data_IF_380569613495
#
_entry.id   IF_380569613495
#
_cell.length_a   1.000
_cell.length_b   1.000
_cell.length_c   1.000
_cell.angle_alpha   90.00
_cell.angle_beta   90.00
_cell.angle_gamma   90.00
#
_symmetry.space_group_name_H-M   'P 1'
#
loop_
_entity.id
_entity.type
_entity.pdbx_description
1 polymer ?
#
# COMPACT_ATOMS: atom_id res chain seq x y z
N UNK A 1 0.85 -29.69 -14.02
CA UNK A 1 -0.42 -28.62 -14.68
C UNK A 1 -0.15 -27.59 -15.13
N UNK A 2 -0.53 -26.97 -16.34
CA UNK A 2 0.14 -26.04 -16.79
C UNK A 2 0.02 -24.68 -15.40
N UNK A 3 0.90 -23.82 -15.71
CA UNK A 3 0.87 -22.76 -14.95
C UNK A 3 0.35 -21.99 -15.43
N UNK A 4 -0.52 -21.52 -13.98
CA UNK A 4 -1.75 -20.64 -14.45
C UNK A 4 -1.17 -19.13 -14.73
N UNK A 5 -0.04 -18.78 -14.28
CA UNK A 5 0.21 -17.26 -14.90
C UNK A 5 1.07 -17.04 -15.99
N UNK A 6 1.41 -18.53 -16.64
CA UNK A 6 2.78 -18.74 -17.55
C UNK A 6 1.83 -18.20 -18.89
N UNK A 7 2.19 -17.30 -19.10
CA UNK A 7 2.61 -16.77 -21.21
C UNK A 7 3.51 -18.00 -21.11
N UNK A 8 3.41 -18.57 -22.42
CA UNK A 8 5.16 -19.51 -22.58
C UNK A 8 6.14 -18.54 -23.70
N UNK A 9 5.75 -16.69 -23.57
CA UNK A 9 6.26 -15.91 -24.26
C UNK A 9 6.74 -14.71 -23.39
N UNK A 10 7.73 -14.57 -22.82
CA UNK A 10 7.90 -13.17 -22.56
C UNK A 10 7.83 -11.72 -22.77
N UNK A 11 8.57 -11.77 -24.57
CA UNK A 11 7.89 -10.50 -25.29
C UNK A 11 6.28 -10.49 -25.00
N UNK A 12 5.57 -10.95 -25.07
CA UNK A 12 4.02 -10.72 -25.24
C UNK A 12 3.64 -10.54 -23.82
N UNK A 13 4.53 -11.05 -22.61
CA UNK A 13 3.79 -10.52 -21.00
C UNK A 13 4.50 -9.25 -21.32
N UNK A 14 5.44 -8.82 -21.62
CA UNK A 14 6.33 -7.14 -21.41
C UNK A 14 5.06 -6.48 -22.10
N UNK A 15 4.89 -6.91 -23.38
CA UNK A 15 3.80 -6.06 -24.91
C UNK A 15 2.19 -5.67 -23.25
N UNK A 16 1.92 -6.78 -23.09
CA UNK A 16 1.05 -6.88 -21.83
C UNK A 16 1.24 -5.80 -20.95
N UNK A 17 2.02 -5.82 -20.64
CA UNK A 17 2.58 -4.93 -19.21
C UNK A 17 2.86 -3.36 -20.12
N UNK A 18 3.39 -3.24 -20.91
CA UNK A 18 3.37 -1.79 -21.84
C UNK A 18 2.09 -1.20 -22.41
N UNK A 19 1.31 -1.96 -22.49
CA UNK A 19 -0.42 -1.95 -23.86
C UNK A 19 -0.71 -0.42 -22.96
N UNK A 20 -1.19 0.66 -23.59
CA UNK A 20 -1.45 1.82 -22.86
C UNK A 20 -3.37 1.44 -23.28
N UNK A 21 -3.73 0.57 -24.06
CA UNK A 21 -5.06 0.61 -24.32
C UNK A 21 -5.25 -0.74 -25.33
N UNK A 22 -6.33 -0.69 -24.97
CA UNK A 22 -6.89 -2.52 -26.17
C UNK A 22 -6.82 -3.70 -24.87
N UNK A 23 -7.13 -4.64 -26.21
CA UNK A 23 -7.39 -6.00 -25.67
C UNK A 23 -6.23 -6.82 -24.92
N UNK A 24 -4.82 -6.39 -25.14
CA UNK A 24 -3.84 -6.41 -23.94
C UNK A 24 -3.24 -5.71 -22.78
N UNK A 25 -3.64 -4.27 -22.65
CA UNK A 25 -4.00 -3.81 -21.67
C UNK A 25 -4.54 -4.71 -20.24
N UNK A 26 -5.71 -5.69 -20.70
CA UNK A 26 -6.38 -6.22 -19.75
C UNK A 26 -6.20 -7.80 -19.88
N UNK A 27 -5.21 -8.14 -20.64
CA UNK A 27 -5.13 -10.01 -20.59
C UNK A 27 -4.12 -9.89 -18.98
N UNK A 28 -3.71 -9.09 -18.52
CA UNK A 28 -3.13 -9.58 -17.42
C UNK A 28 -4.21 -9.73 -15.98
N UNK A 29 -5.17 -8.54 -16.35
CA UNK A 29 -6.33 -8.73 -15.58
C UNK A 29 -6.94 -9.63 -15.44
N UNK A 30 -7.65 -10.45 -16.60
CA UNK A 30 -8.57 -11.29 -17.38
C UNK A 30 -7.62 -12.92 -16.35
N UNK A 31 -6.29 -12.84 -16.49
CA UNK A 31 -5.56 -13.87 -16.13
C UNK A 31 -5.24 -13.84 -14.42
N UNK A 32 -4.85 -12.94 -13.88
CA UNK A 32 -5.38 -13.01 -12.45
C UNK A 32 -6.29 -13.42 -12.47
N UNK A 33 -7.17 -13.01 -12.56
CA UNK A 33 -9.06 -13.33 -11.93
C UNK A 33 -9.04 -14.55 -12.54
N UNK A 34 -8.66 -15.01 -13.97
CA UNK A 34 -8.83 -16.76 -14.00
C UNK A 34 -7.98 -17.21 -13.27
N UNK A 35 -6.91 -17.12 -12.73
CA UNK A 35 -5.98 -18.02 -12.12
C UNK A 35 -6.08 -17.87 -10.59
N UNK A 36 -6.67 -17.01 -10.44
CA UNK A 36 -7.18 -16.71 -8.72
C UNK A 36 -8.23 -17.76 -8.64
N UNK A 37 -9.30 -17.59 -9.46
CA UNK A 37 -10.61 -18.47 -9.77
C UNK A 37 -10.49 -19.73 -10.03
N UNK A 38 -9.37 -20.81 -10.45
CA UNK A 38 -9.14 -21.76 -10.56
C UNK A 38 -8.53 -22.34 -9.27
N UNK A 39 -7.73 -21.13 -8.51
CA UNK A 39 -7.04 -21.43 -7.08
C UNK A 39 -8.28 -21.85 -6.14
N UNK A 40 -9.15 -20.65 -5.97
CA UNK A 40 -10.16 -21.40 -5.28
C UNK A 40 -10.90 -22.27 -5.66
N UNK A 41 -11.49 -22.59 -6.52
CA UNK A 41 -12.08 -24.01 -6.84
C UNK A 41 -11.26 -25.19 -6.49
N UNK A 42 -9.91 -25.03 -6.56
CA UNK A 42 -9.50 -26.28 -6.10
C UNK A 42 -9.71 -26.35 -4.54
N UNK A 43 -9.58 -24.98 -3.92
CA UNK A 43 -9.51 -24.82 -2.75
C UNK A 43 -10.49 -25.11 -1.99
N UNK A 44 -12.25 -24.96 -2.75
CA UNK A 44 -13.96 -25.54 -2.41
C UNK A 44 -13.44 -27.09 -2.30
N UNK A 45 -13.20 -27.43 -3.72
CA UNK A 45 -13.06 -28.87 -4.06
C UNK A 45 -12.57 -29.63 -2.46
N UNK A 46 -10.88 -29.18 -2.22
CA UNK A 46 -10.32 -29.88 -0.83
C UNK A 46 -10.75 -29.95 0.29
N UNK A 47 -11.80 -28.37 0.62
CA UNK A 47 -12.46 -28.01 1.93
C UNK A 47 -13.55 -28.03 2.07
N UNK A 48 -14.58 -28.10 1.04
CA UNK A 48 -15.74 -28.22 1.17
C UNK A 48 -16.59 -29.66 0.01
N UNK A 49 -16.08 -30.14 -0.54
CA UNK A 49 -16.11 -31.05 -0.87
C UNK A 49 -16.80 -30.78 -2.52
N UNK A 50 -17.03 -31.89 -3.69
CA UNK A 50 -17.05 -31.24 -4.91
C UNK A 50 -18.80 -31.20 -4.92
N UNK A 51 -19.73 -31.29 -4.36
CA UNK A 51 -21.17 -31.19 -4.37
C UNK A 51 -21.11 -29.39 -4.20
N UNK A 52 -20.27 -28.88 -3.40
CA UNK A 52 -20.29 -27.15 -2.99
C UNK A 52 -19.80 -26.54 -4.10
N UNK A 53 -18.57 -27.14 -4.82
CA UNK A 53 -17.93 -26.46 -5.96
C UNK A 53 -19.13 -26.75 -7.23
N UNK A 54 -19.40 -28.06 -7.33
CA UNK A 54 -20.61 -27.91 -8.28
C UNK A 54 -21.84 -26.85 -8.52
N UNK A 55 -21.89 -26.45 -7.39
CA UNK A 55 -23.24 -25.69 -6.67
C UNK A 55 -22.60 -24.29 -7.44
N UNK A 56 -21.55 -23.79 -6.92
CA UNK A 56 -20.70 -22.71 -7.32
C UNK A 56 -20.51 -22.40 -8.70
N UNK A 57 -19.92 -23.51 -9.25
CA UNK A 57 -19.35 -23.48 -10.89
C UNK A 57 -21.29 -23.47 -11.40
N UNK A 58 -22.14 -24.12 -10.93
CA UNK A 58 -23.16 -24.00 -11.94
C UNK A 58 -24.28 -22.55 -11.57
N UNK A 59 -24.00 -22.52 -10.65
CA UNK A 59 -24.34 -20.66 -10.31
C UNK A 59 -23.65 -19.38 -10.82
N UNK A 60 -22.31 -19.69 -11.03
CA UNK A 60 -21.53 -18.76 -12.06
C UNK A 60 -21.85 -19.00 -13.53
N UNK A 61 -21.99 -20.24 -13.89
CA UNK A 61 -22.47 -20.26 -15.47
C UNK A 61 -23.50 -19.97 -15.83
N UNK A 62 -24.80 -20.14 -15.08
CA UNK A 62 -26.18 -19.70 -15.66
C UNK A 62 -26.48 -18.32 -15.26
N UNK A 63 -25.51 -18.04 -14.06
CA UNK A 63 -25.30 -15.85 -14.28
C UNK A 63 -25.01 -15.49 -15.06
N UNK A 64 -23.55 -16.07 -15.79
CA UNK A 64 -23.27 -15.67 -16.86
C UNK A 64 -23.60 -15.83 -18.30
N UNK A 65 -24.37 -16.85 -18.42
CA UNK A 65 -25.53 -17.08 -19.52
C UNK A 65 -26.79 -15.84 -19.07
N UNK A 66 -27.46 -15.78 -17.82
CA UNK A 66 -28.13 -15.14 -18.02
C UNK A 66 -28.12 -13.39 -18.35
N UNK A 67 -26.72 -13.30 -17.84
CA UNK A 67 -26.29 -11.54 -18.48
C UNK A 67 -26.04 -11.34 -19.74
N UNK A 68 -25.43 -12.49 -20.64
CA UNK A 68 -25.41 -12.34 -21.81
C UNK A 68 -26.52 -12.44 -22.56
N UNK A 69 -27.46 -13.18 -22.38
CA UNK A 69 -29.13 -13.23 -22.64
C UNK A 69 -29.77 -11.82 -22.71
N UNK A 70 -29.30 -11.12 -21.83
CA UNK A 70 -30.20 -9.81 -21.01
C UNK A 70 -29.95 -8.81 -21.80
N UNK A 71 -31.14 -8.58 -22.55
CA UNK A 71 -31.38 -7.71 -23.85
C UNK A 71 -31.38 -7.99 -25.11
N UNK A 72 -31.22 -9.25 -25.10
CA UNK A 72 -31.48 -9.88 -26.50
C UNK A 72 -32.41 -11.08 -26.66
N UNK A 73 -32.10 -12.10 -25.77
CA UNK A 73 -33.24 -12.95 -25.21
C UNK A 73 -34.06 -13.36 -23.82
N UNK A 74 -35.05 -12.50 -23.44
CA UNK A 74 -35.56 -12.38 -22.12
C UNK A 74 -35.99 -14.00 -22.13
N UNK A 75 -36.31 -14.76 -22.67
CA UNK A 75 -36.41 -16.10 -22.17
C UNK A 75 -35.75 -16.81 -21.61
N UNK A 76 -34.82 -16.55 -22.63
CA UNK A 76 -33.52 -17.33 -22.26
C UNK A 76 -32.89 -16.55 -20.96
N UNK A 77 -32.83 -15.40 -20.28
CA UNK A 77 -32.65 -14.82 -19.46
C UNK A 77 -33.52 -15.29 -18.09
N UNK A 78 -34.74 -15.40 -18.37
CA UNK A 78 -35.64 -15.85 -17.26
C UNK A 78 -35.25 -17.26 -17.01
N UNK A 79 -35.19 -18.02 -18.48
CA UNK A 79 -35.05 -19.46 -17.79
C UNK A 79 -33.52 -19.65 -17.27
N UNK A 80 -32.63 -18.89 -17.15
CA UNK A 80 -31.40 -18.97 -16.70
C UNK A 80 -31.19 -18.67 -15.23
N UNK A 81 -32.02 -17.11 -14.68
CA UNK A 81 -32.43 -17.47 -13.86
C UNK A 81 -33.49 -18.30 -12.76
N UNK A 82 -34.57 -19.20 -13.40
CA UNK A 82 -34.93 -20.16 -12.60
C UNK A 82 -33.85 -21.27 -12.23
N UNK A 83 -33.18 -21.58 -13.55
CA UNK A 83 -32.11 -22.46 -12.96
C UNK A 83 -31.25 -22.13 -12.16
N UNK A 84 -31.14 -21.07 -11.77
CA UNK A 84 -30.20 -20.49 -10.44
C UNK A 84 -30.45 -20.59 -9.28
N UNK A 85 -31.97 -20.02 -9.71
CA UNK A 85 -33.24 -20.13 -8.23
C UNK A 85 -33.13 -21.66 -7.86
N UNK A 86 -33.59 -22.23 -8.84
CA UNK A 86 -33.55 -23.94 -8.14
C UNK A 86 -32.33 -24.58 -7.78
N UNK A 87 -31.08 -23.70 -8.48
CA UNK A 87 -29.71 -24.12 -7.59
C UNK A 87 -29.52 -23.93 -6.33
N UNK A 88 -30.07 -22.78 -5.93
CA UNK A 88 -30.22 -22.42 -4.48
C UNK A 88 -30.96 -22.60 -3.43
N UNK A 89 -32.26 -23.02 -4.04
CA UNK A 89 -33.66 -23.67 -3.46
C UNK A 89 -33.51 -25.35 -3.09
N UNK A 90 -32.43 -26.11 -3.65
CA UNK A 90 -32.17 -27.22 -2.99
C UNK A 90 -30.77 -27.46 -2.52
N UNK A 91 -30.62 -26.41 -1.42
CA UNK A 91 -29.34 -26.43 -0.91
C UNK A 91 -29.84 -26.05 0.88
N UNK A 92 -29.26 -26.83 1.29
CA UNK A 92 -29.37 -26.96 3.23
C UNK A 92 -28.71 -25.28 3.47
N UNK A 93 -29.18 -24.63 4.61
CA UNK A 93 -28.68 -23.47 5.08
C UNK A 93 -26.96 -23.22 5.41
N UNK A 94 -26.31 -24.67 5.63
CA UNK A 94 -25.07 -25.18 5.73
C UNK A 94 -24.14 -25.01 4.07
N UNK A 95 -24.56 -25.13 3.76
CA UNK A 95 -24.34 -25.81 1.89
C UNK A 95 -24.14 -23.96 0.72
N UNK A 96 -25.78 -23.69 1.81
CA UNK A 96 -25.84 -21.96 1.47
C UNK A 96 -25.28 -21.05 1.66
N UNK A 97 -24.67 -21.05 3.09
CA UNK A 97 -23.90 -20.65 3.49
C UNK A 97 -22.15 -20.64 3.15
N UNK A 98 -22.01 -22.08 2.32
CA UNK A 98 -20.50 -21.89 2.22
C UNK A 98 -20.28 -21.51 0.15
N UNK A 99 -21.45 -21.52 -0.03
CA UNK A 99 -21.74 -20.82 -1.35
C UNK A 99 -21.63 -19.55 -1.45
N UNK A 100 -22.61 -18.91 -0.94
CA UNK A 100 -22.61 -17.21 -0.35
C UNK A 100 -21.04 -16.84 0.10
N UNK A 101 -20.32 -17.50 0.83
CA UNK A 101 -19.38 -17.34 1.48
C UNK A 101 -18.04 -17.52 0.06
N UNK A 102 -17.95 -18.17 -0.69
CA UNK A 102 -17.35 -18.64 -1.85
C UNK A 102 -17.35 -17.92 -2.87
N UNK A 103 -18.77 -16.97 -3.02
CA UNK A 103 -18.12 -15.87 -3.79
C UNK A 103 -18.20 -14.25 -3.52
N UNK A 104 -18.15 -14.81 -2.02
CA UNK A 104 -17.69 -13.27 -1.14
C UNK A 104 -16.05 -13.36 -1.39
N UNK A 105 -15.25 -14.81 -1.06
CA UNK A 105 -13.88 -14.86 -1.39
C UNK A 105 -13.67 -14.65 -2.79
N UNK A 106 -14.70 -14.65 -3.66
CA UNK A 106 -13.93 -14.85 -5.31
C UNK A 106 -13.79 -13.28 -5.42
N UNK A 107 -15.49 -12.57 -5.13
CA UNK A 107 -15.05 -11.02 -5.19
C UNK A 107 -13.61 -10.10 -4.43
N UNK A 108 -13.25 -10.80 -3.45
CA UNK A 108 -12.05 -10.36 -2.97
C UNK A 108 -11.23 -10.44 -3.42
N UNK A 109 -10.81 -11.67 -4.00
CA UNK A 109 -9.51 -12.10 -4.94
C UNK A 109 -9.58 -11.00 -6.35
N UNK A 110 -10.93 -10.71 -6.77
CA UNK A 110 -10.93 -10.25 -8.06
C UNK A 110 -10.78 -8.47 -7.48
N UNK A 111 -11.27 -8.00 -6.63
CA UNK A 111 -10.73 -6.75 -6.15
C UNK A 111 -9.58 -6.69 -5.86
N UNK A 112 -8.65 -7.53 -5.41
CA UNK A 112 -6.67 -7.61 -5.21
C UNK A 112 -6.32 -7.73 -6.92
N UNK A 113 -7.28 -8.47 -7.41
CA UNK A 113 -6.47 -8.72 -8.93
C UNK A 113 -6.22 -7.58 -9.55
N UNK A 114 -7.87 -6.19 -9.50
CA UNK A 114 -8.02 -5.44 -10.00
C UNK A 114 -6.94 -3.99 -9.20
N UNK A 115 -6.40 -4.27 -7.83
CA UNK A 115 -5.48 -3.14 -7.66
C UNK A 115 -4.31 -3.66 -7.81
N UNK A 116 -4.15 -4.80 -7.65
CA UNK A 116 -2.50 -4.87 -8.76
C UNK A 116 -2.20 -4.74 -10.01
N UNK A 117 -3.65 -4.76 -11.24
CA UNK A 117 -3.72 -4.18 -12.31
C UNK A 117 -3.94 -2.95 -12.44
N UNK A 118 -4.55 -2.28 -11.81
CA UNK A 118 -3.96 -0.26 -11.22
C UNK A 118 -2.36 -0.52 -10.87
N UNK A 119 -1.69 -0.81 -10.21
CA UNK A 119 -0.20 -0.56 -10.16
C UNK A 119 0.31 -0.92 -11.45
N UNK A 120 0.34 -2.20 -12.24
CA UNK A 120 0.38 -2.53 -13.44
C UNK A 120 0.31 -0.81 -14.22
N UNK A 121 -0.72 -0.27 -14.41
CA UNK A 121 -1.02 0.90 -14.95
C UNK A 121 -0.22 1.92 -14.64
N UNK A 122 0.01 1.95 -13.42
CA UNK A 122 0.69 3.31 -12.78
C UNK A 122 2.17 2.93 -13.21
N UNK A 123 2.82 1.56 -13.36
CA UNK A 123 3.85 1.92 -13.63
C UNK A 123 4.06 2.21 -15.23
N UNK A 124 3.46 1.13 -15.81
CA UNK A 124 3.40 1.37 -17.29
C UNK A 124 2.99 3.10 -17.82
N UNK A 125 2.53 3.82 -17.17
CA UNK A 125 2.25 5.67 -17.13
C UNK A 125 3.89 5.73 -17.02
N UNK A 126 4.40 5.65 -15.84
CA UNK A 126 6.06 6.17 -15.76
C UNK A 126 7.13 5.78 -16.47
N UNK A 127 6.73 4.66 -16.87
CA UNK A 127 8.08 4.36 -17.92
C UNK A 127 7.97 4.75 -18.99
N UNK A 128 6.87 4.96 -19.82
CA UNK A 128 6.21 6.11 -21.15
C UNK A 128 7.12 7.54 -21.20
N UNK A 129 7.88 7.66 -21.84
CA UNK A 129 8.64 8.98 -21.61
C UNK A 129 7.37 10.12 -22.47
N UNK A 130 6.65 9.50 -22.91
CA UNK A 130 5.53 9.94 -24.08
C UNK A 130 4.52 10.12 -23.61
N UNK A 131 3.92 9.34 -22.12
CA UNK A 131 2.66 9.25 -21.94
C UNK A 131 2.12 10.79 -21.09
N UNK A 132 1.32 11.39 -21.64
CA UNK A 132 0.43 12.19 -21.04
C UNK A 132 0.13 11.95 -19.67
N UNK A 133 0.62 13.09 -18.63
CA UNK A 133 -0.11 12.97 -17.21
C UNK A 133 -1.57 12.85 -17.31
N UNK A 134 -2.06 11.59 -16.76
CA UNK A 134 -3.26 11.08 -16.53
C UNK A 134 -4.31 12.95 -15.78
N UNK A 135 -5.69 12.97 -16.48
CA UNK A 135 -5.85 14.15 -16.06
C UNK A 135 -6.50 13.66 -14.63
N UNK A 136 -6.13 14.50 -13.39
CA UNK A 136 -6.46 14.36 -12.12
C UNK A 136 -5.47 13.66 -10.96
N UNK A 137 -4.28 13.33 -12.42
CA UNK A 137 -2.90 12.92 -11.41
C UNK A 137 -2.20 14.35 -10.75
N UNK A 138 -1.65 14.50 -9.58
CA UNK A 138 -0.89 15.22 -9.36
C UNK A 138 -0.12 16.45 -10.64
N UNK A 139 0.74 15.32 -11.26
CA UNK A 139 1.57 15.98 -12.16
C UNK A 139 0.88 16.44 -13.28
N UNK A 140 -0.38 15.37 -13.85
CA UNK A 140 -1.08 16.47 -14.34
C UNK A 140 -2.08 17.94 -14.43
N UNK A 141 -2.27 18.19 -12.82
CA UNK A 141 -2.78 19.10 -12.38
C UNK A 141 -1.69 19.99 -12.23
N UNK A 142 -0.06 19.56 -11.90
CA UNK A 142 0.51 20.76 -11.60
C UNK A 142 0.88 21.14 -13.19
N UNK A 143 1.04 20.42 -14.28
CA UNK A 143 1.16 20.78 -16.08
C UNK A 143 0.40 21.76 -15.90
N UNK A 144 -0.70 21.47 -15.88
CA UNK A 144 -2.42 22.32 -16.00
C UNK A 144 -2.57 23.65 -15.63
N UNK A 145 -1.70 23.76 -14.39
CA UNK A 145 -1.20 25.30 -13.66
C UNK A 145 -0.62 25.79 -14.36
N UNK A 146 0.72 24.84 -14.57
CA UNK A 146 2.21 25.94 -15.58
C UNK A 146 1.75 26.60 -16.97
N UNK A 147 0.43 25.46 -17.45
CA UNK A 147 -0.07 25.46 -18.88
C UNK A 147 -1.29 27.54 -18.54
N UNK A 148 -1.73 27.60 -17.66
CA UNK A 148 -2.30 28.41 -16.92
C UNK A 148 -1.71 29.74 -16.83
N UNK A 149 -0.21 29.51 -17.37
CA UNK A 149 0.96 30.89 -16.32
C UNK A 149 1.28 31.14 -14.93
N UNK A 150 0.56 29.66 -14.00
CA UNK A 150 0.74 30.06 -12.20
C UNK A 150 2.54 30.10 -12.34
N UNK A 151 3.25 30.37 -11.71
CA UNK A 151 4.75 30.18 -11.52
C UNK A 151 5.44 29.31 -10.12
N UNK A 152 6.63 28.84 -9.87
CA UNK A 152 6.61 27.62 -9.06
C UNK A 152 6.62 28.45 -7.57
N UNK A 153 6.62 29.54 -7.61
CA UNK A 153 5.86 30.77 -5.87
C UNK A 153 4.81 29.85 -5.86
N UNK A 154 4.24 30.47 -6.53
CA UNK A 154 2.21 30.60 -6.61
C UNK A 154 1.83 28.84 -6.55
N UNK A 155 2.35 28.16 -7.43
CA UNK A 155 1.92 26.39 -7.19
C UNK A 155 2.34 25.94 -5.52
N UNK A 156 3.70 26.63 -4.94
CA UNK A 156 4.08 26.29 -3.91
C UNK A 156 3.13 26.60 -2.72
N UNK A 157 2.59 28.26 -2.90
CA UNK A 157 2.04 28.96 -1.89
C UNK A 157 0.24 27.73 -2.11
N UNK A 158 0.14 27.19 -3.67
CA UNK A 158 -1.37 26.61 -3.39
C UNK A 158 -1.05 25.83 -2.41
N UNK A 159 0.03 24.56 -2.41
CA UNK A 159 0.36 23.30 -1.99
C UNK A 159 0.22 23.97 -0.48
N UNK A 160 0.20 25.47 0.33
CA UNK A 160 0.55 25.17 1.23
C UNK A 160 -0.47 25.01 1.87
N UNK A 161 -1.82 25.80 1.22
CA UNK A 161 -3.20 26.34 1.93
C UNK A 161 -3.79 24.94 1.61
N UNK A 162 -3.51 23.88 0.86
CA UNK A 162 -3.92 22.21 0.91
C UNK A 162 -3.82 21.67 2.13
N UNK A 163 -4.81 21.06 2.88
CA UNK A 163 -4.53 20.09 3.65
C UNK A 163 -5.67 19.15 3.77
N UNK A 164 -5.49 17.95 3.24
CA UNK A 164 -6.00 16.80 3.05
C UNK A 164 -6.26 15.91 4.59
N UNK A 165 -7.17 15.64 5.07
CA UNK A 165 -7.57 15.29 6.51
C UNK A 165 -8.34 13.97 6.53
N UNK A 166 -7.99 13.05 6.16
CA UNK A 166 -8.65 11.32 5.87
C UNK A 166 -8.95 11.21 7.50
N UNK A 167 -10.04 11.01 7.78
CA UNK A 167 -10.51 10.51 9.19
C UNK A 167 -11.10 9.23 9.32
N UNK A 168 -10.42 8.11 10.06
CA UNK A 168 -10.79 6.84 10.53
C UNK A 168 -12.23 7.29 11.26
N UNK A 169 -13.09 5.99 10.25
CA UNK A 169 -14.58 5.79 11.53
C UNK A 169 -14.71 4.42 11.70
N UNK A 170 -15.37 3.94 12.71
CA UNK A 170 -15.52 2.70 13.02
C UNK A 170 -16.73 2.69 12.32
N UNK A 171 -17.00 1.63 11.68
CA UNK A 171 -17.97 0.71 11.36
C UNK A 171 -18.36 -0.87 11.78
N UNK A 172 -18.84 -1.33 12.98
CA UNK A 172 -18.64 -2.34 13.84
C UNK A 172 -19.10 -3.56 12.98
N UNK A 173 -19.67 -3.30 11.96
CA UNK A 173 -20.13 -4.14 10.40
C UNK A 173 -18.86 -4.89 9.42
N UNK A 174 -18.01 -3.69 9.73
CA UNK A 174 -16.82 -3.89 8.74
C UNK A 174 -15.16 -3.97 8.98
N UNK A 175 -15.43 -4.32 10.53
CA UNK A 175 -14.03 -4.71 11.39
C UNK A 175 -13.62 -5.85 11.00
N UNK A 176 -12.81 -6.18 9.58
CA UNK A 176 -12.35 -6.94 9.04
C UNK A 176 -11.07 -7.66 10.03
N UNK A 177 -10.95 -9.16 10.57
CA UNK A 177 -9.89 -9.73 11.58
C UNK A 177 -8.96 -9.16 10.96
N UNK A 178 -7.87 -8.58 11.56
CA UNK A 178 -6.17 -8.30 11.48
C UNK A 178 -5.78 -9.75 10.67
N UNK A 179 -6.13 -10.65 10.70
CA UNK A 179 -5.48 -11.65 10.41
C UNK A 179 -6.07 -12.11 8.77
N UNK A 180 -7.22 -11.69 8.12
CA UNK A 180 -7.79 -11.37 7.06
C UNK A 180 -6.84 -10.57 6.35
N UNK A 181 -6.99 -8.88 7.16
CA UNK A 181 -6.11 -8.31 6.64
C UNK A 181 -4.54 -8.38 5.94
N UNK A 182 -4.00 -9.43 7.13
CA UNK A 182 -2.52 -9.70 6.54
C UNK A 182 -2.41 -11.12 5.29
N UNK A 183 -3.80 -11.91 5.13
CA UNK A 183 -3.42 -13.12 4.43
C UNK A 183 -4.24 -12.03 3.09
N UNK A 184 -4.63 -10.62 2.77
CA UNK A 184 -5.05 -10.00 1.72
C UNK A 184 -3.68 -9.62 1.40
N UNK A 185 -3.13 -8.81 2.43
CA UNK A 185 -1.56 -8.17 1.96
C UNK A 185 -0.98 -9.09 1.11
N UNK A 186 -0.57 -10.09 1.84
CA UNK A 186 0.34 -11.33 1.36
C UNK A 186 -0.10 -12.17 -0.17
N UNK A 187 -1.29 -12.11 -0.36
CA UNK A 187 -1.95 -12.36 -1.51
C UNK A 187 -1.34 -11.37 -2.68
N UNK A 188 -1.68 -9.98 -2.35
CA UNK A 188 -1.54 -8.97 -3.20
C UNK A 188 0.32 -8.43 -3.67
N UNK A 189 0.87 -9.01 -2.53
CA UNK A 189 2.77 -9.21 -2.69
C UNK A 189 2.67 -10.26 -3.46
N UNK A 190 2.40 -11.57 -3.53
CA UNK A 190 2.71 -12.57 -4.36
C UNK A 190 2.20 -11.87 -5.83
N UNK A 191 1.06 -11.43 -5.72
CA UNK A 191 0.77 -11.43 -7.12
C UNK A 191 1.12 -10.24 -7.90
N UNK A 192 1.96 -9.28 -7.03
CA UNK A 192 3.29 -7.79 -7.64
C UNK A 192 4.02 -9.12 -8.23
N UNK A 193 5.07 -10.20 -6.94
CA UNK A 193 5.89 -10.43 -7.73
C UNK A 193 6.20 -11.16 -8.66
N UNK A 194 5.02 -12.06 -9.58
CA UNK A 194 4.21 -12.23 -10.64
C UNK A 194 4.21 -11.67 -12.03
N UNK A 195 4.74 -9.91 -11.91
CA UNK A 195 4.57 -9.38 -12.16
C UNK A 195 6.39 -8.67 -12.51
N UNK A 196 7.14 -9.28 -11.58
CA UNK A 196 8.59 -8.80 -11.74
C UNK A 196 8.96 -10.06 -12.89
N UNK A 197 8.78 -9.70 -14.28
CA UNK A 197 9.25 -10.43 -15.15
C UNK A 197 10.91 -10.53 -16.18
N UNK A 198 11.68 -11.51 -16.21
CA UNK A 198 11.16 -12.50 -15.85
C UNK A 198 11.27 -13.38 -15.03
N UNK A 199 10.04 -14.51 -14.47
CA UNK A 199 9.81 -15.30 -13.76
C UNK A 199 10.53 -16.90 -14.12
N UNK A 200 11.30 -17.35 -13.12
CA UNK A 200 11.67 -18.55 -13.89
C UNK A 200 10.58 -19.44 -13.59
N UNK A 201 10.34 -20.64 -13.58
CA UNK A 201 9.16 -21.90 -13.56
C UNK A 201 8.97 -22.54 -12.16
N UNK A 202 10.39 -22.85 -11.71
CA UNK A 202 10.38 -22.82 -10.35
C UNK A 202 9.96 -22.16 -9.50
N UNK A 203 10.56 -20.91 -9.42
CA UNK A 203 9.79 -19.50 -8.47
C UNK A 203 8.58 -19.49 -8.77
N UNK A 204 7.78 -19.41 -10.52
CA UNK A 204 6.53 -19.25 -10.56
C UNK A 204 5.75 -20.65 -10.25
N UNK A 205 5.95 -21.43 -9.69
CA UNK A 205 5.16 -22.49 -8.74
C UNK A 205 5.33 -22.66 -7.57
N UNK A 206 6.69 -22.21 -6.90
CA UNK A 206 6.52 -21.78 -5.46
C UNK A 206 5.51 -20.66 -5.36
N UNK A 207 5.29 -19.60 -6.20
CA UNK A 207 4.37 -18.74 -5.85
C UNK A 207 3.11 -18.92 -5.78
N UNK A 208 2.72 -19.75 -6.98
CA UNK A 208 1.33 -20.64 -7.14
C UNK A 208 1.11 -21.26 -5.63
N UNK A 209 1.40 -22.31 -5.26
CA UNK A 209 1.31 -22.77 -4.10
C UNK A 209 1.23 -22.02 -2.77
N UNK A 210 2.25 -20.89 -2.37
CA UNK A 210 2.11 -20.09 -1.62
C UNK A 210 0.57 -19.40 -2.19
N UNK A 211 0.23 -19.03 -3.17
CA UNK A 211 -1.44 -18.29 -3.53
C UNK A 211 -2.33 -18.98 -2.92
N UNK A 212 -2.03 -20.49 -3.08
CA UNK A 212 -3.02 -21.69 -3.06
C UNK A 212 -2.91 -21.47 -0.94
N UNK A 213 -2.00 -21.70 -0.61
CA UNK A 213 -1.90 -21.70 0.92
C UNK A 213 -2.71 -20.26 1.52
N UNK A 214 -1.81 -19.42 0.60
CA UNK A 214 -2.79 -18.11 1.23
C UNK A 214 -4.15 -17.87 1.32
N UNK A 215 -4.63 -18.61 -0.21
CA UNK A 215 -6.26 -18.67 -0.46
C UNK A 215 -6.88 -19.76 0.77
N UNK A 216 -6.52 -21.13 0.83
CA UNK A 216 -6.90 -21.59 1.89
C UNK A 216 -7.09 -21.32 3.21
N UNK A 217 -5.85 -20.41 3.73
CA UNK A 217 -5.88 -19.99 5.09
C UNK A 217 -6.93 -18.90 5.08
N UNK A 218 -7.35 -18.20 4.36
CA UNK A 218 -8.50 -16.89 4.02
C UNK A 218 -9.75 -17.92 4.02
N UNK A 219 -9.88 -19.42 3.75
CA UNK A 219 -10.91 -19.95 3.83
C UNK A 219 -11.00 -20.33 4.81
N UNK A 220 -10.29 -20.76 5.39
CA UNK A 220 -10.81 -21.46 7.09
C UNK A 220 -10.26 -20.16 8.09
N UNK A 221 -10.65 -19.27 7.63
CA UNK A 221 -10.63 -17.90 8.82
C UNK A 221 -12.19 -17.98 8.73
N UNK A 222 -12.84 -17.39 10.01
CA UNK A 222 -14.03 -17.31 10.38
C UNK A 222 -14.27 -15.63 10.37
N UNK A 223 -15.31 -15.71 9.24
CA UNK A 223 -15.71 -14.47 9.30
C UNK A 223 -16.55 -13.84 10.19
N UNK A 224 -17.26 -14.10 10.91
CA UNK A 224 -17.73 -14.02 12.23
C UNK A 224 -16.81 -13.81 13.14
N UNK A 225 -16.68 -12.96 13.93
CA UNK A 225 -16.42 -12.77 15.55
C UNK A 225 -17.58 -13.57 16.77
N UNK A 226 -17.03 -14.36 17.22
CA UNK A 226 -17.56 -14.69 18.38
C UNK A 226 -18.16 -14.35 19.67
N UNK A 227 -17.66 -12.88 19.52
CA UNK A 227 -17.50 -11.52 20.26
C UNK A 227 -17.68 -10.75 19.62
N UNK A 228 -18.44 -9.31 20.05
CA UNK A 228 -18.36 -8.04 19.23
C UNK A 228 -16.96 -7.45 20.26
N UNK A 229 -16.01 -6.41 18.61
CA UNK A 229 -15.32 -6.13 19.04
C UNK A 229 -15.66 -5.41 19.91
N UNK A 230 -14.43 -4.72 21.27
CA UNK A 230 -15.00 -3.65 22.34
C UNK A 230 -13.82 -2.56 21.33
N UNK A 231 -14.35 -1.14 21.81
CA UNK A 231 -14.00 0.17 21.23
C UNK A 231 -12.43 0.11 21.34
N UNK A 232 -11.30 -0.50 22.20
CA UNK A 232 -9.88 -0.70 22.54
C UNK A 232 -9.37 -2.04 21.38
N UNK A 233 -9.74 -2.54 21.24
CA UNK A 233 -10.28 -3.47 19.67
C UNK A 233 -10.06 -2.77 18.61
N UNK A 234 -11.39 -1.66 18.30
CA UNK A 234 -11.20 -0.74 17.35
C UNK A 234 -10.66 -0.06 17.17
N UNK A 235 -9.66 0.39 17.79
CA UNK A 235 -8.77 1.70 18.39
C UNK A 235 -7.25 0.65 17.63
N UNK A 236 -7.09 -0.15 18.11
CA UNK A 236 -5.57 -0.81 17.42
C UNK A 236 -5.41 -1.41 16.04
N UNK A 237 -7.32 -1.93 15.58
CA UNK A 237 -7.26 -2.00 14.15
C UNK A 237 -7.13 -0.92 13.29
N UNK A 238 -7.71 0.08 13.70
CA UNK A 238 -7.39 1.97 13.19
C UNK A 238 -5.80 1.81 13.07
N UNK A 239 -5.14 1.89 14.43
CA UNK A 239 -3.33 2.26 14.63
C UNK A 239 -2.77 0.90 13.66
N UNK A 240 -3.19 0.24 13.48
CA UNK A 240 -2.79 -0.99 12.36
C UNK A 240 -2.44 -0.64 10.97
N UNK A 241 -3.38 -0.03 10.69
CA UNK A 241 -3.15 0.69 9.38
C UNK A 241 -1.88 1.67 9.20
N UNK A 242 -1.65 2.54 10.04
CA UNK A 242 -0.54 3.37 10.41
C UNK A 242 0.65 2.28 9.84
N UNK A 243 0.98 1.25 11.14
CA UNK A 243 2.16 0.44 10.68
C UNK A 243 2.53 -0.58 9.23
N UNK A 244 1.03 -0.67 8.93
CA UNK A 244 1.31 -1.85 7.71
C UNK A 244 1.13 -1.42 6.41
N UNK A 245 0.76 0.01 6.77
CA UNK A 245 0.53 0.78 5.14
C UNK A 245 1.07 2.24 5.51
N UNK A 246 0.08 3.05 6.07
CA UNK A 246 0.51 4.45 6.25
C UNK A 246 1.92 5.49 6.45
N UNK A 247 2.38 4.40 7.59
CA UNK A 247 4.49 5.37 7.59
C UNK A 247 5.28 4.98 6.26
N UNK A 248 5.43 4.09 5.36
CA UNK A 248 5.91 3.42 4.27
C UNK A 248 5.17 4.46 3.25
N UNK A 249 3.97 4.75 3.19
CA UNK A 249 3.33 5.20 2.10
C UNK A 249 3.22 6.65 2.15
N UNK A 250 2.86 7.42 3.12
CA UNK A 250 3.64 9.03 3.40
C UNK A 250 4.65 9.30 2.20
N UNK A 251 5.82 8.62 2.97
CA UNK A 251 6.92 9.40 2.34
C UNK A 251 7.60 9.21 0.59
N UNK A 252 6.70 7.94 0.71
CA UNK A 252 6.62 8.05 -0.95
C UNK A 252 5.89 8.98 -2.02
N UNK A 253 4.46 9.35 -1.00
CA UNK A 253 3.90 10.04 -1.39
C UNK A 253 4.53 11.78 -1.65
N UNK A 254 4.69 12.29 -0.61
CA UNK A 254 5.75 13.34 -0.89
C UNK A 254 6.93 13.55 -1.68
N UNK A 255 7.28 12.22 -2.03
CA UNK A 255 8.76 12.32 -3.04
C UNK A 255 8.05 12.71 -4.31
N UNK A 256 6.94 11.72 -4.03
CA UNK A 256 6.16 12.15 -5.86
C UNK A 256 5.82 13.68 -6.02
N UNK A 257 5.01 14.32 -5.02
CA UNK A 257 4.55 15.76 -5.05
C UNK A 257 5.93 16.45 -5.38
N UNK A 258 6.82 16.46 -4.57
CA UNK A 258 8.14 17.31 -4.89
C UNK A 258 8.91 16.73 -6.31
N UNK A 259 8.92 15.66 -6.88
CA UNK A 259 9.20 15.07 -8.10
C UNK A 259 8.39 15.60 -9.02
N UNK A 260 7.48 15.75 -8.71
CA UNK A 260 5.94 16.27 -9.68
C UNK A 260 6.02 17.65 -9.75
N UNK A 261 6.10 18.75 -9.12
CA UNK A 261 7.07 19.81 -8.65
C UNK A 261 8.42 20.25 -9.18
N UNK A 262 9.12 19.07 -8.59
CA UNK A 262 10.61 19.92 -10.29
C UNK A 262 10.61 19.22 -11.55
N UNK A 263 9.60 18.71 -12.06
CA UNK A 263 9.13 18.48 -13.24
C UNK A 263 8.39 19.20 -13.90
N UNK A 264 7.51 19.60 -13.55
CA UNK A 264 6.88 20.77 -13.80
C UNK A 264 7.01 21.98 -13.78
N UNK A 265 7.87 22.79 -13.23
CA UNK A 265 8.46 23.41 -12.45
C UNK A 265 9.64 23.81 -12.21
N UNK A 266 10.60 23.33 -13.48
CA UNK A 266 12.05 23.10 -13.40
C UNK A 266 12.77 24.74 -12.49
N UNK A 267 13.41 24.68 -12.15
CA UNK A 267 14.49 26.47 -11.00
C UNK A 267 14.95 26.79 -12.36
N UNK A 268 14.12 27.94 -12.48
CA UNK A 268 14.63 28.85 -13.16
C UNK A 268 16.05 29.15 -12.43
N UNK A 269 17.20 29.02 -12.97
CA UNK A 269 18.48 30.18 -12.32
C UNK A 269 18.58 31.33 -12.08
N UNK A 270 17.25 31.84 -12.39
CA UNK A 270 17.18 33.02 -12.15
C UNK A 270 16.54 33.43 -10.98
N UNK A 271 15.89 32.54 -10.37
CA UNK A 271 15.15 32.72 -8.85
C UNK A 271 15.92 32.84 -7.76
N UNK A 272 17.58 32.19 -7.73
CA UNK A 272 18.44 32.01 -7.03
C UNK A 272 18.77 33.11 -6.21
N UNK A 273 17.82 34.23 -6.13
CA UNK A 273 18.40 35.55 -5.73
C UNK A 273 18.31 35.45 -3.86
N UNK A 274 18.35 34.45 -2.99
CA UNK A 274 18.67 33.97 -2.08
C UNK A 274 19.98 33.28 -1.57
N UNK A 275 20.86 34.65 -1.37
CA UNK A 275 22.64 34.33 -0.71
C UNK A 275 22.81 32.98 -0.62
N UNK A 276 23.10 31.92 -1.48
CA UNK A 276 23.97 30.65 -0.95
C UNK A 276 25.30 31.32 -0.10
N UNK A 277 25.13 31.84 1.14
CA UNK A 277 26.52 31.58 1.38
C UNK A 277 27.53 30.36 1.36
N UNK A 278 28.21 30.08 0.29
CA UNK A 278 29.06 28.72 -0.17
C UNK A 278 29.92 29.14 1.55
N UNK A 279 30.17 28.44 2.31
CA UNK A 279 31.68 28.26 2.69
C UNK A 279 33.08 28.28 1.49
N UNK A 280 33.96 28.98 1.59
CA UNK A 280 35.21 29.14 1.29
C UNK A 280 35.59 27.98 1.20
N UNK A 281 35.65 27.14 0.86
CA UNK A 281 37.13 25.68 1.17
C UNK A 281 38.05 26.23 0.10
N UNK A 282 38.99 26.52 0.67
CA UNK A 282 40.35 26.84 0.21
C UNK A 282 40.52 25.53 -0.93
N UNK A 283 41.26 25.51 -2.06
CA UNK A 283 41.68 24.84 -2.89
C UNK A 283 43.19 23.78 -2.59
N UNK A 284 42.88 22.68 -1.80
CA UNK A 284 43.81 21.54 -2.14
C UNK A 284 42.83 20.14 -1.92
N UNK A 285 41.92 19.79 -3.31
CA UNK A 285 41.05 18.53 -2.92
C UNK A 285 42.04 17.96 -4.35
N UNK A 286 42.18 16.57 -4.07
CA UNK A 286 42.39 15.62 -4.92
C UNK A 286 41.27 14.86 -5.50
N UNK A 287 41.75 13.81 -6.88
CA UNK A 287 40.77 13.97 -7.96
C UNK A 287 39.49 12.81 -7.49
N UNK A 288 38.70 12.92 -6.61
CA UNK A 288 37.72 12.69 -6.15
C UNK A 288 36.18 13.40 -6.36
N UNK A 289 36.24 14.55 -6.87
CA UNK A 289 34.61 15.12 -6.54
C UNK A 289 33.89 14.88 -7.44
N UNK A 290 33.17 13.79 -7.35
CA UNK A 290 32.20 13.48 -8.25
C UNK A 290 30.62 14.87 -7.62
N UNK A 291 30.18 15.56 -8.30
CA UNK A 291 29.35 16.60 -7.54
C UNK A 291 28.00 16.04 -6.89
N UNK A 292 28.35 15.58 -5.77
CA UNK A 292 27.11 15.38 -5.44
C UNK A 292 25.85 16.22 -5.35
N UNK A 293 24.99 16.04 -6.36
CA UNK A 293 24.31 17.20 -7.01
C UNK A 293 22.94 17.20 -5.42
N UNK A 294 23.23 18.50 -4.64
CA UNK A 294 22.38 18.06 -3.59
C UNK A 294 20.84 19.68 -4.16
N UNK A 295 20.83 18.28 -4.36
CA UNK A 295 19.01 19.03 -5.00
C UNK A 295 18.17 19.80 -4.12
N UNK A 296 17.87 20.81 -3.82
CA UNK A 296 17.54 21.67 -3.27
C UNK A 296 16.49 20.95 -2.34
N UNK A 297 16.69 20.37 -1.33
CA UNK A 297 15.48 19.99 -0.67
C UNK A 297 14.31 20.62 -1.11
N UNK A 298 12.95 20.68 -1.64
CA UNK A 298 12.05 21.25 -1.45
C UNK A 298 11.32 20.83 -0.94
N UNK A 299 11.22 21.71 0.62
CA UNK A 299 10.41 21.85 1.93
C UNK A 299 9.23 21.90 1.34
N UNK A 300 8.70 20.61 1.56
CA UNK A 300 6.98 20.62 1.06
C UNK A 300 6.33 21.11 1.98
N UNK A 301 5.08 21.89 1.78
CA UNK A 301 4.47 22.01 3.39
C UNK A 301 3.52 20.74 3.75
N UNK A 302 3.16 21.11 5.03
CA UNK A 302 2.47 19.75 5.77
C UNK A 302 0.95 19.49 4.87
N UNK A 303 1.01 18.40 3.87
CA UNK A 303 -0.61 18.36 3.10
C UNK A 303 -1.23 17.56 3.58
N UNK A 304 -0.98 16.00 4.92
CA UNK A 304 -1.97 15.31 4.97
C UNK A 304 -1.64 15.49 6.54
N UNK A 305 -3.14 15.58 7.14
CA UNK A 305 -3.11 15.31 8.52
C UNK A 305 -3.61 13.93 8.96
N UNK A 306 -3.76 13.26 9.95
CA UNK A 306 -5.30 12.47 10.46
C UNK A 306 -6.25 12.46 11.68
N UNK A 307 -7.48 12.48 10.98
CA UNK A 307 -8.12 12.25 12.34
C UNK A 307 -8.94 10.95 12.48
N UNK A 308 -9.68 10.72 13.77
CA UNK A 308 -9.71 9.46 14.25
C UNK A 308 -11.44 9.63 14.67
N UNK A 309 -12.39 9.17 14.50
CA UNK A 309 -13.66 9.06 15.58
C UNK A 309 -13.63 8.09 16.29
N UNK A 310 -12.64 7.20 15.91
CA UNK A 310 -12.73 5.51 16.64
C UNK A 310 -12.14 6.01 18.22
N UNK A 311 -12.89 5.26 19.38
CA UNK A 311 -12.78 5.92 20.68
C UNK A 311 -12.85 7.46 20.78
N UNK A 312 -13.55 8.04 20.15
CA UNK A 312 -13.35 10.02 20.52
C UNK A 312 -14.86 10.10 20.00
N UNK A 313 -15.55 9.17 19.16
CA UNK A 313 -16.72 9.76 18.67
C UNK A 313 -17.80 9.02 19.84
N UNK A 314 -18.77 9.58 20.58
CA UNK A 314 -19.58 8.93 21.46
C UNK A 314 -21.03 8.38 20.97
N UNK A 315 -21.40 9.05 20.13
CA UNK A 315 -22.68 9.12 19.24
C UNK A 315 -23.69 7.83 19.61
N UNK A 316 -24.34 7.96 21.02
CA UNK A 316 -25.18 6.82 21.37
C UNK A 316 -24.55 5.60 21.87
N UNK A 317 -23.29 5.77 21.83
CA UNK A 317 -22.50 4.13 22.02
C UNK A 317 -21.54 4.42 23.50
N UNK A 318 -22.22 3.97 24.98
CA UNK A 318 -21.96 4.00 26.26
C UNK A 318 -20.77 3.52 26.06
N UNK A 319 -19.69 3.50 25.66
CA UNK A 319 -18.56 2.43 25.91
C UNK A 319 -17.53 3.39 25.46
N UNK A 320 -17.62 4.34 24.71
CA UNK A 320 -16.56 5.37 24.34
C UNK A 320 -16.43 6.48 25.61
N UNK A 321 -15.68 6.21 26.77
CA UNK A 321 -15.81 7.22 27.92
C UNK A 321 -14.66 7.68 27.69
N UNK A 322 -14.38 8.92 28.58
CA UNK A 322 -13.03 9.60 28.91
C UNK A 322 -11.83 8.99 28.60
N UNK A 323 -11.70 7.78 30.05
CA UNK A 323 -10.36 6.61 29.97
C UNK A 323 -10.49 6.44 28.44
N UNK A 324 -11.60 5.44 27.56
CA UNK A 324 -11.40 5.38 26.36
C UNK A 324 -10.55 5.86 25.17
N UNK A 325 -10.78 6.74 25.39
CA UNK A 325 -10.20 8.57 24.83
C UNK A 325 -8.72 8.75 25.10
N UNK A 326 -8.63 8.75 26.38
CA UNK A 326 -7.25 8.63 26.72
C UNK A 326 -6.39 7.62 26.46
N UNK A 327 -7.01 6.27 26.40
CA UNK A 327 -5.96 5.35 26.20
C UNK A 327 -6.01 5.16 24.44
N UNK A 328 -6.51 6.03 23.54
CA UNK A 328 -6.78 5.85 22.21
C UNK A 328 -5.63 7.12 21.68
N UNK A 329 -5.47 8.09 22.46
CA UNK A 329 -4.33 8.84 22.59
C UNK A 329 -3.02 8.41 22.73
N UNK A 330 -3.32 7.71 24.11
CA UNK A 330 -1.17 7.08 24.33
C UNK A 330 -1.22 6.44 23.57
N UNK A 331 -2.25 4.75 23.43
CA UNK A 331 -1.58 3.81 22.18
C UNK A 331 -1.44 4.66 20.82
N UNK A 332 -1.76 5.71 19.95
CA UNK A 332 -1.20 6.24 18.87
C UNK A 332 0.29 6.92 19.32
N UNK A 333 0.19 7.51 20.54
CA UNK A 333 1.50 7.73 20.83
C UNK A 333 2.65 6.81 20.83
N UNK A 334 2.30 5.73 21.75
CA UNK A 334 2.79 4.61 21.65
C UNK A 334 3.57 4.11 20.48
N UNK A 335 2.62 3.76 19.73
CA UNK A 335 2.77 3.11 18.13
C UNK A 335 4.02 3.66 17.57
N UNK A 336 3.31 5.50 17.12
CA UNK A 336 4.44 6.88 16.93
C UNK A 336 6.08 6.73 17.36
N UNK A 337 6.12 6.80 18.34
CA UNK A 337 7.32 6.43 19.24
C UNK A 337 8.07 5.50 19.28
N UNK A 338 7.29 3.92 19.13
CA UNK A 338 8.02 2.77 18.23
C UNK A 338 8.52 2.78 17.15
N UNK A 339 7.64 3.56 16.14
CA UNK A 339 8.38 3.63 14.71
C UNK A 339 9.28 4.52 14.32
N UNK A 340 9.49 5.86 15.49
CA UNK A 340 10.48 6.28 15.57
C UNK A 340 11.32 5.77 15.64
N UNK A 341 11.55 5.40 16.95
CA UNK A 341 12.56 3.82 17.50
C UNK A 341 13.07 3.52 16.92
N UNK A 342 12.31 2.48 15.74
CA UNK A 342 12.90 1.59 15.07
C UNK A 342 13.52 2.26 13.89
N UNK A 343 13.11 2.89 13.69
CA UNK A 343 13.29 4.13 12.14
C UNK A 343 15.02 4.72 12.61
N UNK A 344 15.09 5.34 13.54
CA UNK A 344 16.13 6.12 14.47
C UNK A 344 17.36 4.58 14.04
N UNK A 345 17.01 3.44 15.08
CA UNK A 345 17.70 2.61 15.16
C UNK A 345 18.42 1.79 13.87
N UNK A 346 17.06 1.93 12.72
CA UNK A 346 17.94 1.43 11.09
C UNK A 346 18.96 2.59 10.39
N UNK A 347 18.44 3.98 10.87
CA UNK A 347 19.59 4.74 10.18
C UNK A 347 21.02 4.63 11.15
N UNK A 348 21.05 4.37 12.69
CA UNK A 348 22.11 4.21 13.20
C UNK A 348 23.04 2.95 12.90
N UNK A 349 21.79 2.23 12.34
CA UNK A 349 22.70 0.81 11.58
C UNK A 349 23.52 0.97 9.88
N UNK A 350 23.20 1.87 9.84
CA UNK A 350 23.70 2.54 8.05
C UNK A 350 24.56 3.38 8.05
N UNK A 351 24.34 4.34 8.96
CA UNK A 351 25.22 5.71 9.77
C UNK A 351 26.68 4.57 10.34
N UNK A 352 27.44 3.52 9.90
CA UNK A 352 28.22 2.63 11.12
C UNK A 352 29.53 3.55 10.27
N UNK A 353 29.64 4.39 9.84
CA UNK A 353 30.97 5.27 9.48
C UNK A 353 31.86 5.71 10.50
N UNK A 354 33.20 5.20 10.71
CA UNK A 354 34.39 5.87 11.21
C UNK A 354 34.39 6.95 11.27
N UNK A 355 34.41 7.64 12.57
CA UNK A 355 34.83 9.40 12.76
C UNK A 355 36.87 9.25 12.62
N UNK A 356 37.43 7.85 12.16
CA UNK A 356 38.05 8.06 11.57
C UNK A 356 38.57 8.04 10.72
N UNK A 357 37.29 7.36 9.56
CA UNK A 357 37.75 7.73 8.11
C UNK A 357 36.52 9.02 7.73
N UNK A 358 35.57 9.40 8.35
CA UNK A 358 34.96 10.80 7.61
C UNK A 358 35.08 11.30 9.12
N UNK A 359 35.60 12.85 8.49
CA UNK A 359 34.91 13.87 9.67
C UNK A 359 33.87 14.37 9.59
N UNK A 360 33.45 14.63 11.20
CA UNK A 360 32.13 14.73 11.76
C UNK A 360 31.84 16.52 11.65
N UNK A 361 30.82 16.99 11.16
CA UNK A 361 30.98 18.42 11.65
C UNK A 361 30.74 19.09 13.04
N UNK A 362 31.42 20.42 13.42
CA UNK A 362 31.35 20.33 14.50
C UNK A 362 29.64 21.01 14.99
N UNK A 363 28.72 21.20 14.87
CA UNK A 363 27.71 21.26 15.05
C UNK A 363 27.23 19.60 15.65
N UNK A 364 27.54 18.48 14.83
CA UNK A 364 26.94 17.00 14.86
C UNK A 364 27.82 17.30 16.79
N UNK A 365 29.49 17.28 16.05
CA UNK A 365 29.63 17.17 17.90
C UNK A 365 29.44 18.05 19.23
N UNK A 366 28.63 19.42 18.89
CA UNK A 366 28.25 19.95 19.83
C UNK A 366 26.92 19.76 20.01
N UNK A 367 26.22 18.86 19.29
CA UNK A 367 25.43 18.68 19.87
C UNK A 367 25.08 17.83 20.27
N UNK A 368 26.03 16.22 19.91
CA UNK A 368 26.59 15.15 20.76
C UNK A 368 27.04 15.20 22.33
N UNK A 369 27.70 16.61 22.57
CA UNK A 369 28.14 17.03 23.76
C UNK A 369 26.83 17.15 24.67
N UNK A 370 26.30 17.95 23.62
CA UNK A 370 25.11 18.49 25.00
C UNK A 370 23.92 17.06 25.16
N UNK A 371 23.80 16.52 24.65
CA UNK A 371 23.06 15.28 25.03
C UNK A 371 23.56 14.27 25.95
N UNK A 372 25.02 14.09 25.94
CA UNK A 372 25.92 13.64 26.90
C UNK A 372 26.03 14.33 28.37
N UNK A 373 26.13 15.38 27.87
CA UNK A 373 25.41 16.40 29.26
C UNK A 373 24.32 16.20 30.28
N UNK A 374 23.30 16.29 29.33
CA UNK A 374 22.03 16.03 29.62
C UNK A 374 22.01 14.94 30.40
N UNK A 375 22.50 13.46 29.83
CA UNK A 375 22.37 11.92 30.28
C UNK A 375 23.11 12.08 31.68
N UNK A 376 24.45 12.83 32.16
CA UNK A 376 25.01 12.62 32.73
C UNK A 376 24.08 13.06 34.01
N UNK A 377 23.40 14.41 33.81
CA UNK A 377 22.60 15.15 34.69
C UNK A 377 21.62 14.37 35.11
N UNK A 378 20.68 13.20 34.32
CA UNK A 378 19.83 12.71 34.63
C UNK A 378 20.49 11.03 35.29
N UNK A 379 21.95 11.06 35.24
CA UNK A 379 22.17 10.11 35.94
C UNK A 379 22.16 8.41 35.16
N UNK A 380 21.96 8.79 33.95
CA UNK A 380 22.04 7.92 32.98
C UNK A 380 23.75 7.35 32.30
N UNK A 381 24.08 6.63 33.47
CA UNK A 381 25.72 6.85 33.45
C UNK A 381 26.23 5.22 32.00
N UNK A 382 24.96 4.16 32.20
CA UNK A 382 25.48 2.98 31.05
C UNK A 382 24.85 3.60 29.86
N UNK A 383 24.09 4.54 29.71
CA UNK A 383 23.76 5.28 28.21
C UNK A 383 24.97 5.99 27.80
N UNK A 384 25.55 6.62 28.69
CA UNK A 384 26.81 7.69 28.68
C UNK A 384 27.81 6.45 28.06
N UNK A 385 27.78 5.36 28.85
CA UNK A 385 29.53 4.59 28.85
C UNK A 385 28.94 3.76 27.00
N UNK A 386 27.72 3.37 26.95
CA UNK A 386 27.26 3.50 25.82
C UNK A 386 28.08 3.86 24.51
N UNK A 387 26.91 5.54 24.20
CA UNK A 387 27.23 6.50 23.61
C UNK A 387 28.48 6.76 23.22
N UNK A 388 29.50 6.99 24.54
CA UNK A 388 30.98 6.87 24.59
C UNK A 388 31.65 5.78 23.61
N UNK A 389 31.59 4.39 23.49
CA UNK A 389 32.52 3.32 22.86
C UNK A 389 31.93 3.29 21.31
N UNK A 390 30.73 3.81 20.96
CA UNK A 390 30.13 3.82 19.72
C UNK A 390 30.82 4.85 18.98
N UNK A 391 30.89 6.12 19.64
CA UNK A 391 31.61 7.15 19.20
C UNK A 391 33.22 6.96 18.79
N UNK A 392 33.30 5.92 19.81
CA UNK A 392 35.21 5.78 19.52
C UNK A 392 35.59 4.78 17.83
N UNK A 393 33.76 4.44 17.83
CA UNK A 393 33.96 3.47 16.44
C UNK A 393 34.04 3.98 15.35
#
# INVERSE_FOLDING_TARGET
MPSLWSPSNWPQRLAELQAPTGELKEAPLRRDVRSLGTLLGGVLREQSGEAIYDAVETLRRTTIARREADGHDPEAATKHLEQALACVDKLELPAAYRLARAFGFYFELINLAETNHRKRRRLSSQLDPNAAPQRGDLRGTLRRLREAGATASEAHELLSRICITPVFTAHPTEVARRSVMFKRRRISDLLEQLDRIPVPEQQLESLQRDLTAEITALWQTDDVRSARPTVRDEIRMALDYYETSLFDTLPVLYNEVAAALAAEFPHSAADSGARSSRPHLDAKAGPQDLPVTTQSICTLPKLINFGSWIGGDRDGNPFVTSEVTSDALAMARNLLLTHYRRRLQNIFEQLGSSIQQVPVSAEVNALLDKYLTQLRAAGQTALEERFHFEHLR
#
